data_IF_640813460036
#
_entry.id   IF_640813460036
#
_cell.length_a   1.000
_cell.length_b   1.000
_cell.length_c   1.000
_cell.angle_alpha   90.00
_cell.angle_beta   90.00
_cell.angle_gamma   90.00
#
_symmetry.space_group_name_H-M   'P 1'
#
loop_
_entity.id
_entity.type
_entity.pdbx_description
1 polymer ?
#
# COMPACT_ATOMS: atom_id res chain seq x y z
N UNK A 1 24.78 27.21 -0.47
CA UNK A 1 24.87 25.84 -0.41
C UNK A 1 22.89 25.94 -0.99
N UNK A 2 22.17 25.57 -2.25
CA UNK A 2 20.95 25.12 -2.18
C UNK A 2 20.91 23.37 -2.24
N UNK A 3 19.89 23.61 -1.60
CA UNK A 3 19.51 21.92 -1.23
C UNK A 3 17.92 22.12 -1.77
N UNK A 4 17.92 20.58 -2.09
CA UNK A 4 16.84 20.13 -2.85
C UNK A 4 16.34 18.82 -1.54
N UNK A 5 15.02 19.17 -1.43
CA UNK A 5 14.38 17.63 0.16
C UNK A 5 13.17 17.51 -0.64
N UNK A 6 13.25 16.21 -0.82
CA UNK A 6 11.56 15.54 -1.20
C UNK A 6 11.21 14.53 0.36
N UNK A 7 9.98 14.70 0.35
CA UNK A 7 9.07 13.96 0.89
C UNK A 7 8.29 13.47 -0.11
N UNK A 8 8.67 11.84 0.18
CA UNK A 8 7.71 10.74 -0.99
C UNK A 8 7.18 9.85 -0.43
N UNK A 9 5.61 10.40 -1.39
CA UNK A 9 4.59 8.75 -0.49
C UNK A 9 4.03 8.55 -1.61
N UNK A 10 3.02 7.37 -1.11
CA UNK A 10 2.97 6.53 -2.27
C UNK A 10 2.06 5.05 -1.62
N UNK A 11 0.80 4.93 -2.27
CA UNK A 11 0.08 4.23 -1.84
C UNK A 11 0.05 2.83 -2.81
N UNK A 12 -0.10 1.37 -2.48
CA UNK A 12 -0.13 0.13 -4.07
C UNK A 12 1.16 0.73 -5.44
N UNK A 13 0.95 0.59 -5.98
CA UNK A 13 1.84 0.97 -7.21
C UNK A 13 1.81 2.35 -7.01
N UNK A 14 1.68 3.32 -6.37
CA UNK A 14 1.81 4.53 -6.67
C UNK A 14 3.42 4.20 -5.23
N UNK A 15 3.09 3.19 -4.33
CA UNK A 15 4.46 3.08 -3.54
C UNK A 15 5.86 2.34 -4.30
N UNK A 16 5.33 1.33 -4.95
CA UNK A 16 6.22 1.51 -6.04
C UNK A 16 6.82 2.22 -6.40
N UNK A 17 6.38 3.35 -7.50
CA UNK A 17 6.81 4.43 -8.00
C UNK A 17 7.61 5.00 -7.33
N UNK A 18 7.01 5.50 -6.19
CA UNK A 18 7.89 6.45 -5.20
C UNK A 18 8.77 5.43 -4.27
N UNK A 19 9.37 4.22 -4.16
CA UNK A 19 10.40 3.34 -4.43
C UNK A 19 11.37 3.96 -5.25
N UNK A 20 11.09 3.64 -6.40
CA UNK A 20 11.90 3.83 -7.91
C UNK A 20 12.22 4.88 -7.77
N UNK A 21 11.44 6.43 -7.63
CA UNK A 21 11.80 7.57 -7.56
C UNK A 21 12.86 7.60 -6.78
N UNK A 22 12.83 7.35 -5.84
CA UNK A 22 14.37 7.17 -4.83
C UNK A 22 15.60 6.79 -4.97
N UNK A 23 15.08 5.22 -5.60
CA UNK A 23 16.38 4.81 -6.63
C UNK A 23 16.71 5.84 -7.72
N UNK A 24 15.76 6.26 -8.17
CA UNK A 24 16.27 6.80 -9.89
C UNK A 24 17.36 8.20 -9.08
N UNK A 25 16.69 9.03 -8.30
CA UNK A 25 17.25 10.30 -8.15
C UNK A 25 18.21 9.92 -6.79
N UNK A 26 18.74 8.31 -7.05
CA UNK A 26 20.00 7.63 -6.12
C UNK A 26 21.21 8.21 -7.28
N UNK A 27 20.82 7.52 -8.42
CA UNK A 27 21.79 7.75 -9.32
C UNK A 27 23.20 8.82 -9.42
N UNK A 28 24.56 7.85 -9.22
CA UNK A 28 25.34 8.72 -9.66
C UNK A 28 25.12 9.18 -11.53
N UNK A 29 26.68 9.89 -11.76
CA UNK A 29 27.11 10.41 -12.76
C UNK A 29 27.45 9.24 -13.76
N UNK A 30 26.58 8.80 -14.89
CA UNK A 30 26.78 7.60 -15.54
C UNK A 30 26.81 8.00 -17.35
N UNK A 31 27.67 6.90 -17.71
CA UNK A 31 27.31 7.33 -19.31
C UNK A 31 26.04 6.94 -20.16
N UNK A 32 25.56 7.60 -21.24
CA UNK A 32 24.18 6.95 -21.54
C UNK A 32 25.16 6.17 -22.53
N UNK A 33 23.83 5.24 -22.60
CA UNK A 33 23.78 3.87 -23.94
C UNK A 33 23.67 4.08 -25.31
N UNK A 34 25.04 3.99 -25.85
CA UNK A 34 25.33 4.09 -27.23
C UNK A 34 24.88 3.08 -28.08
N UNK A 35 23.63 3.11 -29.05
CA UNK A 35 23.34 2.50 -30.28
C UNK A 35 23.69 2.79 -31.68
N UNK A 36 24.44 1.79 -32.52
CA UNK A 36 24.85 2.38 -33.27
C UNK A 36 24.14 1.22 -34.62
N UNK A 37 23.58 1.91 -35.36
CA UNK A 37 22.76 0.56 -36.74
C UNK A 37 23.77 1.40 -37.80
N UNK A 38 24.29 0.74 -38.22
CA UNK A 38 24.93 0.58 -40.05
C UNK A 38 24.01 -0.21 -41.27
N UNK A 39 23.16 0.61 -42.25
CA UNK A 39 23.03 0.51 -43.32
C UNK A 39 23.54 0.91 -44.48
N UNK A 40 23.30 0.13 -45.61
CA UNK A 40 23.73 1.12 -46.48
C UNK A 40 25.13 1.63 -46.92
N UNK A 41 25.90 1.80 -45.98
CA UNK A 41 26.99 2.78 -45.95
C UNK A 41 26.30 3.84 -45.11
N UNK A 42 25.27 4.07 -44.49
CA UNK A 42 24.95 5.21 -43.68
C UNK A 42 24.97 4.46 -42.02
N UNK A 43 25.63 5.50 -41.32
CA UNK A 43 25.75 5.14 -40.00
C UNK A 43 25.02 5.93 -39.10
N UNK A 44 24.17 5.47 -38.27
CA UNK A 44 23.53 6.33 -36.82
C UNK A 44 23.97 6.20 -35.70
N UNK A 45 24.10 6.98 -34.73
CA UNK A 45 24.63 6.69 -33.50
C UNK A 45 23.47 7.23 -32.82
N UNK A 46 22.64 6.69 -31.73
CA UNK A 46 21.73 7.33 -30.71
C UNK A 46 22.14 7.12 -29.39
N UNK A 47 21.73 7.94 -28.47
CA UNK A 47 22.23 7.70 -26.73
C UNK A 47 20.92 7.32 -26.54
N UNK A 48 20.68 6.71 -25.29
CA UNK A 48 19.97 6.64 -24.35
C UNK A 48 19.93 6.29 -22.88
N UNK A 49 19.17 6.87 -22.14
CA UNK A 49 19.10 6.68 -20.35
C UNK A 49 19.11 5.50 -20.15
N UNK A 50 19.22 5.23 -19.28
CA UNK A 50 19.15 3.58 -18.39
C UNK A 50 18.14 3.37 -19.00
N UNK A 51 16.87 4.14 -19.03
CA UNK A 51 14.82 3.35 -19.55
C UNK A 51 14.82 3.26 -20.71
N UNK A 52 15.98 4.04 -21.65
CA UNK A 52 15.78 3.51 -23.24
C UNK A 52 15.33 5.12 -23.97
N UNK A 53 15.08 5.81 -23.16
CA UNK A 53 14.82 7.69 -23.56
C UNK A 53 16.04 8.39 -24.43
N UNK A 54 15.77 8.76 -25.62
CA UNK A 54 16.86 9.22 -26.10
C UNK A 54 17.02 10.36 -25.09
N UNK A 55 18.66 10.83 -25.26
CA UNK A 55 19.36 11.72 -24.68
C UNK A 55 20.32 12.54 -26.14
N UNK A 56 20.49 13.60 -25.62
CA UNK A 56 21.33 14.50 -26.79
C UNK A 56 23.01 14.14 -26.01
N UNK A 57 22.97 13.79 -25.14
CA UNK A 57 24.81 13.83 -24.09
C UNK A 57 24.98 12.39 -24.18
N UNK A 58 26.41 12.05 -24.39
CA UNK A 58 27.17 10.82 -23.78
C UNK A 58 27.34 10.53 -21.92
N UNK A 59 27.09 11.72 -21.70
CA UNK A 59 27.01 11.79 -20.11
C UNK A 59 25.67 12.25 -19.00
N UNK A 60 25.19 11.40 -18.75
CA UNK A 60 24.03 12.26 -17.83
C UNK A 60 24.84 12.20 -16.32
N UNK A 61 24.08 13.52 -16.07
CA UNK A 61 24.59 14.29 -14.72
C UNK A 61 24.13 12.80 -13.23
N UNK A 62 24.35 13.41 -12.22
CA UNK A 62 23.87 12.77 -10.98
C UNK A 62 22.25 13.12 -10.79
N UNK A 63 21.48 12.40 -10.15
CA UNK A 63 20.34 12.39 -9.84
C UNK A 63 19.55 11.68 -10.55
N UNK A 64 19.53 10.78 -11.74
CA UNK A 64 19.05 10.15 -12.83
C UNK A 64 18.12 11.17 -13.80
N UNK A 65 17.23 11.07 -14.47
CA UNK A 65 16.61 12.21 -15.59
C UNK A 65 16.12 12.99 -14.67
N UNK A 66 15.87 13.23 -13.39
CA UNK A 66 15.66 14.60 -12.69
C UNK A 66 16.81 15.62 -13.10
N UNK A 67 18.09 14.82 -12.66
CA UNK A 67 19.41 16.07 -12.57
C UNK A 67 19.64 16.74 -14.36
N UNK A 68 19.34 15.77 -14.95
CA UNK A 68 18.98 16.13 -16.74
C UNK A 68 18.19 16.78 -16.92
N UNK A 69 17.23 17.01 -16.46
CA UNK A 69 15.77 17.88 -16.55
C UNK A 69 16.23 19.30 -15.03
N UNK A 70 16.80 19.14 -14.50
CA UNK A 70 17.53 20.57 -13.85
C UNK A 70 18.64 20.99 -14.66
N UNK A 71 19.33 20.09 -15.09
CA UNK A 71 20.56 20.44 -15.60
C UNK A 71 20.24 22.02 -17.51
N UNK A 72 19.06 20.93 -17.81
CA UNK A 72 18.29 21.76 -19.33
C UNK A 72 17.32 22.69 -18.53
N UNK A 73 16.83 23.08 -17.24
CA UNK A 73 16.08 24.06 -16.90
C UNK A 73 17.28 25.48 -16.12
N UNK A 74 18.71 24.70 -16.60
CA UNK A 74 19.36 26.07 -15.35
C UNK A 74 19.72 26.20 -14.15
N UNK A 75 18.99 24.91 -13.54
CA UNK A 75 18.87 24.92 -11.70
C UNK A 75 19.58 24.31 -11.24
N UNK A 76 20.87 25.07 -10.34
CA UNK A 76 21.78 24.68 -10.05
C UNK A 76 21.31 24.49 -8.64
N UNK A 77 21.42 22.55 -7.91
CA UNK A 77 21.47 22.19 -6.85
C UNK A 77 22.55 21.65 -6.08
N UNK A 78 23.32 22.00 -4.99
CA UNK A 78 24.02 21.31 -4.70
C UNK A 78 23.82 20.32 -3.86
N UNK A 79 23.11 19.70 -3.16
CA UNK A 79 22.42 18.58 -2.30
C UNK A 79 21.01 18.57 -2.70
N UNK A 80 21.07 17.13 -3.01
CA UNK A 80 19.54 16.62 -2.89
C UNK A 80 19.45 15.43 -2.00
N UNK A 81 18.27 15.67 -1.33
CA UNK A 81 17.64 14.63 -0.16
C UNK A 81 16.58 14.20 -0.31
N UNK A 82 16.64 13.60 0.50
CA UNK A 82 15.09 12.09 0.38
C UNK A 82 14.93 12.04 2.02
N UNK A 83 13.65 13.51 2.62
CA UNK A 83 14.08 13.46 3.81
C UNK A 83 13.22 12.39 4.70
N UNK A 84 11.81 12.06 3.52
CA UNK A 84 11.11 10.64 4.40
C UNK A 84 10.39 9.98 3.31
N UNK A 85 10.47 9.26 3.22
CA UNK A 85 9.33 8.01 2.43
C UNK A 85 8.28 7.25 3.60
N UNK A 86 7.38 7.70 2.81
CA UNK A 86 6.11 7.16 3.94
C UNK A 86 5.47 6.36 2.48
N UNK A 87 5.03 5.00 3.14
CA UNK A 87 4.42 4.04 1.83
C UNK A 87 3.36 3.10 2.32
N UNK A 88 2.04 2.74 1.92
CA UNK A 88 1.21 1.93 1.78
C UNK A 88 1.41 0.83 0.81
N UNK A 89 1.50 -0.22 1.63
CA UNK A 89 1.09 -1.80 1.26
C UNK A 89 1.09 -1.98 -0.53
N UNK A 90 2.97 -2.04 -0.86
CA UNK A 90 3.41 -1.88 -2.21
C UNK A 90 3.12 -3.02 -2.33
N UNK A 91 2.47 -2.55 -3.74
CA UNK A 91 2.75 -3.69 -4.78
C UNK A 91 3.20 -3.46 -6.33
N UNK A 92 4.29 -3.61 -6.53
CA UNK A 92 5.18 -3.87 -7.78
C UNK A 92 4.42 -3.72 -8.91
N UNK A 93 3.19 -4.83 -9.10
CA UNK A 93 2.99 -5.46 -10.13
C UNK A 93 2.99 -4.09 -12.00
N UNK A 94 4.53 -4.93 -11.83
CA UNK A 94 4.88 -3.88 -13.21
C UNK A 94 5.00 -5.01 -14.30
N UNK A 95 4.86 -4.56 -15.47
CA UNK A 95 4.63 -5.65 -16.57
C UNK A 95 5.53 -4.33 -17.66
N UNK A 96 6.55 -4.44 -18.20
CA UNK A 96 7.12 -3.60 -19.62
C UNK A 96 6.27 -3.81 -20.81
N UNK A 97 5.32 -5.05 -21.30
CA UNK A 97 5.12 -5.74 -21.93
C UNK A 97 3.52 -6.19 -21.48
N UNK A 98 2.44 -6.13 -21.88
CA UNK A 98 1.23 -6.25 -21.71
C UNK A 98 1.20 -7.79 -21.96
N UNK A 99 1.36 -8.29 -20.71
CA UNK A 99 1.24 -10.22 -20.67
C UNK A 99 0.29 -10.44 -20.14
N UNK A 100 -0.55 -11.28 -20.87
CA UNK A 100 -1.86 -12.35 -19.89
C UNK A 100 -1.21 -13.16 -18.45
N UNK A 101 0.08 -13.06 -18.48
CA UNK A 101 0.49 -13.69 -17.30
C UNK A 101 1.67 -13.01 -17.16
N UNK A 102 1.99 -11.97 -16.35
CA UNK A 102 2.97 -11.28 -15.69
C UNK A 102 3.65 -11.72 -14.77
N UNK A 103 5.09 -11.62 -14.86
CA UNK A 103 5.56 -12.37 -13.84
C UNK A 103 5.86 -11.23 -12.83
N UNK A 104 5.60 -11.29 -11.60
CA UNK A 104 5.98 -10.21 -10.82
C UNK A 104 7.47 -10.26 -10.11
N UNK A 105 7.73 -11.73 -10.03
CA UNK A 105 8.91 -12.02 -8.84
C UNK A 105 10.23 -11.34 -9.65
N UNK A 106 10.24 -10.31 -10.59
CA UNK A 106 11.45 -9.50 -11.09
C UNK A 106 11.41 -8.05 -10.90
N UNK A 107 9.93 -8.14 -10.96
CA UNK A 107 9.74 -6.14 -10.03
C UNK A 107 10.85 -5.48 -9.37
N UNK A 108 11.46 -5.98 -8.19
CA UNK A 108 12.07 -5.60 -7.08
C UNK A 108 13.23 -5.34 -7.68
N UNK A 109 14.26 -6.11 -8.59
CA UNK A 109 14.94 -6.44 -9.23
C UNK A 109 15.60 -4.72 -10.89
N UNK A 110 14.28 -5.07 -11.43
CA UNK A 110 13.87 -4.52 -12.46
C UNK A 110 13.99 -2.65 -12.39
N UNK A 111 12.98 -2.75 -11.07
CA UNK A 111 12.73 -1.23 -10.83
C UNK A 111 13.66 -0.41 -9.14
N UNK A 112 14.72 -1.02 -8.88
CA UNK A 112 15.23 -0.96 -8.36
C UNK A 112 14.89 -0.58 -6.82
N UNK A 113 13.60 -1.50 -6.74
CA UNK A 113 12.90 -1.06 -4.88
C UNK A 113 13.45 -1.11 -4.04
N UNK A 114 14.37 -1.69 -3.68
CA UNK A 114 14.94 -1.91 -2.46
C UNK A 114 16.38 -0.97 -2.41
N UNK A 115 16.42 0.12 -3.76
CA UNK A 115 17.75 1.17 -3.20
C UNK A 115 17.01 2.27 -2.53
N UNK A 116 16.36 2.09 -1.70
CA UNK A 116 15.51 2.91 -0.88
C UNK A 116 16.08 3.69 0.47
N UNK A 117 17.30 3.28 0.78
CA UNK A 117 18.44 3.51 1.65
C UNK A 117 19.10 4.81 2.11
N UNK A 118 18.58 5.48 0.41
CA UNK A 118 18.88 6.85 1.18
C UNK A 118 18.10 7.72 1.21
N UNK A 119 16.86 6.96 1.66
CA UNK A 119 15.56 8.06 2.21
C UNK A 119 16.43 7.84 4.35
N UNK A 120 16.03 9.16 4.27
CA UNK A 120 16.71 8.94 6.01
C UNK A 120 15.63 8.45 6.75
N UNK A 121 14.44 8.72 6.51
CA UNK A 121 13.39 7.28 7.05
C UNK A 121 12.39 7.38 6.15
N UNK A 122 12.43 5.68 6.15
CA UNK A 122 11.32 4.77 5.74
C UNK A 122 10.78 4.75 6.78
N UNK A 123 8.98 4.68 6.12
CA UNK A 123 8.01 4.18 6.79
C UNK A 123 6.99 3.22 5.81
N UNK A 124 6.44 2.18 6.26
CA UNK A 124 6.02 0.82 5.51
C UNK A 124 4.95 0.37 6.23
N UNK A 125 3.60 0.86 6.10
CA UNK A 125 2.55 0.07 6.52
C UNK A 125 1.68 -0.74 5.82
N UNK A 126 1.70 -2.26 6.02
CA UNK A 126 1.13 -2.85 5.24
C UNK A 126 0.05 -3.85 5.63
N UNK A 127 -1.14 -4.21 4.75
CA UNK A 127 -1.99 -4.86 5.21
C UNK A 127 -1.98 -6.05 5.23
N UNK A 128 -2.70 -6.58 6.33
CA UNK A 128 -2.41 -8.21 7.12
C UNK A 128 -3.19 -8.46 5.70
N UNK A 129 -4.33 -8.71 5.73
CA UNK A 129 -6.07 -9.45 5.19
C UNK A 129 -5.91 -9.21 3.58
N UNK A 130 -4.88 -8.59 2.92
CA UNK A 130 -4.87 -8.81 1.43
C UNK A 130 -4.74 -10.01 1.27
N UNK A 131 -5.09 -10.69 0.11
CA UNK A 131 -5.51 -12.11 -0.03
C UNK A 131 -5.44 -12.47 -1.72
N UNK A 132 -5.88 -11.22 -2.30
CA UNK A 132 -5.96 -11.52 -3.70
C UNK A 132 -4.07 -11.92 -4.32
N UNK A 133 -4.18 -12.99 -5.50
CA UNK A 133 -3.03 -13.29 -5.89
C UNK A 133 -2.47 -12.23 -6.97
N UNK A 134 -2.98 -11.45 -7.33
CA UNK A 134 -2.12 -10.11 -7.75
C UNK A 134 -2.08 -8.76 -6.98
N UNK A 135 -2.09 -9.22 -5.83
CA UNK A 135 -1.44 -7.90 -5.02
C UNK A 135 -0.45 -8.16 -3.56
N UNK A 136 0.78 -8.90 -4.35
CA UNK A 136 2.02 -9.41 -4.50
C UNK A 136 2.80 -8.21 -3.15
N UNK A 137 3.02 -8.48 -2.11
CA UNK A 137 3.13 -7.02 -0.85
C UNK A 137 4.78 -7.19 -1.32
N UNK A 138 5.33 -5.85 -1.30
CA UNK A 138 7.26 -6.23 -1.54
C UNK A 138 7.15 -5.52 -0.56
N UNK A 139 8.20 -6.29 0.55
CA UNK A 139 8.47 -5.69 1.98
C UNK A 139 9.96 -4.70 1.39
N UNK A 140 9.50 -4.16 2.66
CA UNK A 140 11.01 -3.51 2.56
C UNK A 140 12.11 -3.92 3.47
N UNK A 141 13.40 -3.60 3.12
CA UNK A 141 14.78 -4.34 3.88
C UNK A 141 14.92 -3.11 5.18
N UNK A 142 14.55 -1.85 4.95
CA UNK A 142 15.34 -0.51 5.51
C UNK A 142 14.57 0.52 6.16
N UNK A 143 14.50 1.08 7.27
CA UNK A 143 13.37 1.78 8.11
C UNK A 143 12.86 0.61 8.90
N UNK A 144 11.18 1.41 9.01
CA UNK A 144 9.93 1.13 9.91
C UNK A 144 8.87 0.25 9.15
N UNK A 145 8.39 -1.40 9.17
CA UNK A 145 7.94 -1.30 8.87
C UNK A 145 6.69 -2.06 9.84
N UNK A 146 5.75 -1.86 9.67
CA UNK A 146 3.96 -2.45 10.48
C UNK A 146 3.03 -2.94 9.66
N UNK A 147 3.08 -3.79 10.34
CA UNK A 147 1.53 -4.56 9.67
C UNK A 147 0.23 -4.44 10.17
N UNK A 148 -0.69 -3.81 9.52
CA UNK A 148 -2.51 -3.16 10.04
C UNK A 148 -3.34 -4.58 9.63
N UNK A 149 -4.25 -4.89 10.71
CA UNK A 149 -5.40 -5.32 10.03
C UNK A 149 -6.29 -4.78 9.18
N UNK A 150 -6.49 -5.61 8.47
CA UNK A 150 -7.48 -4.62 6.98
C UNK A 150 -7.06 -5.38 5.76
N UNK A 151 -7.79 -5.06 4.82
CA UNK A 151 -7.51 -5.14 3.53
C UNK A 151 -6.72 -4.03 2.47
N UNK A 152 -6.07 -3.97 1.26
CA UNK A 152 -5.07 -2.89 0.72
C UNK A 152 -5.83 -1.82 1.11
N UNK A 153 -6.95 -1.37 0.69
CA UNK A 153 -7.49 0.01 0.96
C UNK A 153 -7.69 0.35 2.15
N UNK A 154 -8.23 -0.77 3.47
CA UNK A 154 -8.43 -0.32 4.53
C UNK A 154 -6.92 0.38 5.26
N UNK A 155 -5.76 0.03 4.87
CA UNK A 155 -4.21 0.55 5.55
C UNK A 155 -4.13 1.77 4.09
N UNK A 156 -4.15 1.79 3.16
CA UNK A 156 -3.93 3.01 1.85
C UNK A 156 -4.76 4.23 1.85
N UNK A 157 -5.93 3.53 1.96
CA UNK A 157 -7.38 4.60 1.80
C UNK A 157 -7.92 4.22 0.24
N UNK A 158 -8.72 4.19 -0.16
CA UNK A 158 -9.21 4.21 -1.24
C UNK A 158 -10.78 3.97 -1.53
N UNK A 159 -11.39 3.36 -0.12
CA UNK A 159 -13.30 3.10 -0.09
C UNK A 159 -13.72 4.30 0.58
N UNK A 160 -14.84 4.26 -0.45
CA UNK A 160 -15.60 5.12 -0.12
C UNK A 160 -17.04 4.78 0.96
N UNK A 161 -17.62 6.01 1.75
CA UNK A 161 -18.91 5.30 2.60
C UNK A 161 -19.76 4.64 1.65
N UNK A 162 -20.72 3.83 2.05
CA UNK A 162 -21.62 3.09 1.54
C UNK A 162 -21.51 1.73 1.32
N UNK A 163 -22.71 1.18 0.34
CA UNK A 163 -23.31 -0.18 0.57
C UNK A 163 -22.28 -0.60 -0.60
N UNK A 164 -21.62 -1.81 -0.39
CA UNK A 164 -20.96 -2.70 -1.16
C UNK A 164 -21.23 -3.94 -1.31
N UNK A 165 -21.90 -3.98 -2.96
CA UNK A 165 -23.07 -5.64 -3.29
C UNK A 165 -21.76 -6.40 -4.16
N UNK A 166 -22.01 -7.40 -3.78
CA UNK A 166 -21.29 -8.88 -4.65
C UNK A 166 -22.64 -9.74 -5.09
N UNK A 167 -22.53 -9.42 -6.51
CA UNK A 167 -23.19 -10.93 -6.82
C UNK A 167 -22.74 -11.85 -7.25
N UNK A 168 -21.82 -12.04 -7.75
CA UNK A 168 -20.63 -13.54 -7.19
C UNK A 168 -19.52 -13.48 -6.60
N UNK A 169 -19.41 -13.32 -4.55
CA UNK A 169 -18.69 -14.02 -4.04
C UNK A 169 -18.25 -15.22 -4.63
N UNK A 170 -18.95 -15.95 -4.59
CA UNK A 170 -18.82 -17.41 -5.24
C UNK A 170 -19.46 -18.29 -6.04
N UNK A 171 -19.70 -18.87 -6.82
CA UNK A 171 -20.32 -19.88 -7.91
C UNK A 171 -20.27 -21.66 -7.58
N UNK A 172 -21.42 -22.17 -7.97
CA UNK A 172 -21.75 -23.69 -7.82
C UNK A 172 -22.41 -23.86 -9.16
N UNK A 173 -22.40 -24.90 -9.74
CA UNK A 173 -23.21 -25.38 -10.92
C UNK A 173 -23.68 -26.30 -10.40
N UNK A 174 -23.70 -26.79 -9.57
CA UNK A 174 -24.18 -28.41 -9.00
C UNK A 174 -25.16 -28.33 -7.82
N UNK A 175 -24.36 -27.81 -6.55
CA UNK A 175 -24.28 -27.98 -5.23
C UNK A 175 -24.36 -26.81 -4.27
N UNK A 176 -25.21 -26.57 -3.43
CA UNK A 176 -24.76 -25.44 -2.61
C UNK A 176 -23.59 -25.34 -1.29
N UNK A 177 -23.35 -26.85 -1.28
CA UNK A 177 -22.39 -27.01 -0.54
C UNK A 177 -20.93 -26.57 0.31
N UNK A 178 -20.79 -26.30 -0.94
CA UNK A 178 -19.42 -25.00 -1.32
C UNK A 178 -19.58 -23.89 -0.89
N UNK A 179 -20.57 -23.26 -0.95
CA UNK A 179 -20.84 -21.50 -0.87
C UNK A 179 -22.05 -21.88 0.63
N UNK A 180 -22.18 -22.97 0.77
CA UNK A 180 -22.64 -22.98 2.45
C UNK A 180 -21.62 -22.94 3.36
N UNK A 181 -20.43 -23.81 2.95
CA UNK A 181 -19.30 -24.00 3.83
C UNK A 181 -18.30 -22.52 3.56
N UNK A 182 -18.45 -21.76 2.68
CA UNK A 182 -18.14 -20.48 2.30
C UNK A 182 -18.64 -19.02 3.25
N UNK A 183 -20.06 -19.16 2.66
CA UNK A 183 -21.20 -18.31 3.64
C UNK A 183 -21.09 -18.94 5.27
N UNK A 184 -20.28 -20.16 5.83
CA UNK A 184 -20.37 -19.93 7.34
C UNK A 184 -18.72 -19.54 7.83
N UNK A 185 -17.92 -19.93 6.87
CA UNK A 185 -16.85 -19.18 7.21
C UNK A 185 -17.03 -17.48 7.05
N UNK A 186 -17.02 -17.09 6.28
CA UNK A 186 -17.02 -15.57 5.92
C UNK A 186 -18.00 -15.48 7.20
N UNK A 187 -18.99 -15.70 7.67
CA UNK A 187 -19.70 -15.73 9.07
C UNK A 187 -18.91 -15.41 10.44
N UNK A 188 -18.13 -16.56 10.50
CA UNK A 188 -17.45 -16.83 11.49
C UNK A 188 -16.31 -16.39 11.65
N UNK A 189 -15.97 -15.71 10.47
CA UNK A 189 -14.24 -14.65 10.59
C UNK A 189 -14.56 -13.00 10.68
N UNK A 190 -16.43 -12.78 10.63
CA UNK A 190 -16.86 -11.71 11.02
C UNK A 190 -16.47 -10.70 9.81
N UNK A 191 -16.56 -11.75 8.32
CA UNK A 191 -16.61 -10.29 7.53
C UNK A 191 -17.85 -10.07 6.60
N UNK A 192 -19.07 -10.90 7.40
CA UNK A 192 -19.75 -10.34 6.92
C UNK A 192 -21.03 -11.19 8.17
N UNK A 193 -22.15 -10.04 7.96
CA UNK A 193 -23.23 -10.96 9.51
C UNK A 193 -23.87 -11.77 8.07
N UNK A 194 -24.85 -12.54 8.93
CA UNK A 194 -25.47 -13.42 8.53
C UNK A 194 -26.73 -12.98 7.54
N UNK A 195 -27.20 -12.25 7.65
CA UNK A 195 -28.58 -10.87 6.76
C UNK A 195 -27.51 -10.40 5.49
N UNK A 196 -26.50 -10.40 5.36
CA UNK A 196 -25.67 -9.66 4.33
C UNK A 196 -25.60 -10.95 3.70
N UNK A 197 -25.69 -12.01 3.75
CA UNK A 197 -25.14 -13.13 2.43
C UNK A 197 -26.53 -13.84 2.72
N UNK A 198 -26.95 -14.07 1.21
CA UNK A 198 -27.76 -14.77 0.13
C UNK A 198 -27.31 -15.68 -0.37
N UNK A 199 -27.91 -16.88 -0.94
CA UNK A 199 -27.76 -18.40 -1.71
C UNK A 199 -28.92 -18.20 -2.70
N UNK A 200 -28.47 -17.16 -3.90
CA UNK A 200 -29.16 -17.40 -4.50
C UNK A 200 -29.58 -18.88 -6.13
N UNK A 201 -30.55 -18.71 -6.69
CA UNK A 201 -30.80 -19.56 -7.48
C UNK A 201 -30.97 -18.55 -9.18
N UNK A 202 -29.60 -19.26 -10.29
CA UNK A 202 -29.82 -18.59 -11.55
C UNK A 202 -29.92 -19.72 -12.81
N UNK A 203 -29.13 -19.45 -13.50
CA UNK A 203 -28.04 -20.06 -14.48
C UNK A 203 -27.47 -21.39 -13.58
N UNK A 204 -26.76 -20.74 -12.20
CA UNK A 204 -25.75 -21.83 -11.54
C UNK A 204 -26.28 -21.09 -9.77
N UNK A 205 -26.01 -21.76 -8.96
CA UNK A 205 -26.08 -20.97 -7.82
C UNK A 205 -24.86 -20.09 -7.27
N UNK A 206 -25.28 -19.05 -6.62
CA UNK A 206 -24.20 -18.01 -6.38
C UNK A 206 -24.74 -17.56 -5.02
N UNK A 207 -23.52 -17.25 -4.47
CA UNK A 207 -23.46 -16.73 -3.02
C UNK A 207 -23.04 -15.00 -2.97
N UNK A 208 -24.19 -14.51 -3.18
CA UNK A 208 -24.15 -13.18 -2.95
C UNK A 208 -23.70 -12.50 -1.50
N UNK A 209 -23.13 -11.33 -1.79
CA UNK A 209 -23.27 -10.18 -0.27
C UNK A 209 -23.54 -8.96 -0.54
N UNK A 210 -23.96 -8.41 0.40
CA UNK A 210 -23.98 -6.70 0.79
C UNK A 210 -24.04 -6.31 1.89
N UNK A 211 -23.23 -5.32 1.94
CA UNK A 211 -23.10 -5.13 3.21
C UNK A 211 -22.30 -3.14 3.28
N UNK A 212 -22.36 -2.62 4.26
CA UNK A 212 -22.14 -1.22 4.26
C UNK A 212 -20.57 -0.38 4.71
N UNK A 213 -19.94 -0.34 3.77
CA UNK A 213 -18.59 -0.15 4.37
C UNK A 213 -18.36 1.31 4.76
N UNK A 214 -17.40 1.72 5.91
CA UNK A 214 -17.31 3.13 6.43
C UNK A 214 -15.64 2.42 6.40
N UNK A 215 -14.98 4.18 5.81
CA UNK A 215 -13.53 3.99 5.24
C UNK A 215 -12.79 5.05 6.38
N UNK A 216 -13.43 4.90 7.60
CA UNK A 216 -12.87 5.89 8.42
C UNK A 216 -11.42 5.06 9.19
N UNK A 217 -11.99 3.78 9.22
CA UNK A 217 -10.50 3.01 9.60
C UNK A 217 -9.06 3.33 9.15
N UNK A 218 -9.37 3.71 7.97
CA UNK A 218 -7.56 4.01 7.12
C UNK A 218 -6.92 5.12 7.38
N UNK A 219 -7.80 6.25 8.43
CA UNK A 219 -7.62 7.07 9.34
C UNK A 219 -6.83 7.25 9.93
N UNK A 220 -6.44 5.72 10.50
CA UNK A 220 -5.62 5.78 11.80
C UNK A 220 -4.27 5.17 11.02
N UNK A 221 -4.18 4.34 10.24
CA UNK A 221 -3.05 4.47 9.41
C UNK A 221 -2.33 6.12 8.80
N UNK A 222 -2.98 6.55 8.53
CA UNK A 222 -3.37 8.09 7.84
C UNK A 222 -2.62 9.07 9.17
N UNK A 223 -3.10 8.78 10.28
CA UNK A 223 -2.33 9.94 12.04
C UNK A 223 -1.23 8.86 12.18
N UNK A 224 -0.59 8.13 12.06
CA UNK A 224 0.10 7.12 12.26
C UNK A 224 1.63 7.69 11.59
N UNK A 225 1.41 7.70 10.46
CA UNK A 225 2.24 7.99 9.35
C UNK A 225 2.45 10.12 9.49
N UNK A 226 1.48 10.70 9.63
CA UNK A 226 1.22 11.55 9.81
C UNK A 226 2.54 12.47 10.97
N UNK A 227 1.77 11.63 12.08
CA UNK A 227 2.62 11.71 13.43
C UNK A 227 4.25 11.46 12.90
N UNK A 228 4.40 10.14 12.10
CA UNK A 228 6.25 10.32 11.65
C UNK A 228 6.85 11.09 10.54
N UNK A 229 5.90 11.90 9.87
CA UNK A 229 6.04 13.14 9.29
C UNK A 229 6.23 14.09 9.81
N UNK A 230 5.62 14.20 10.93
CA UNK A 230 5.49 15.55 11.81
C UNK A 230 6.54 15.38 12.29
N UNK A 231 7.70 14.57 13.47
CA UNK A 231 8.65 14.24 14.04
C UNK A 231 9.87 14.15 13.50
N UNK A 232 9.76 14.30 11.81
CA UNK A 232 11.11 14.54 10.66
C UNK A 232 10.54 16.03 10.08
N UNK A 233 9.68 16.95 10.55
CA UNK A 233 9.46 18.56 9.92
C UNK A 233 8.52 18.26 9.09
N UNK A 234 8.50 17.64 8.43
CA UNK A 234 7.47 17.80 6.85
C UNK A 234 6.88 18.81 6.98
N UNK A 235 6.75 19.87 5.74
CA UNK A 235 5.95 20.96 5.91
C UNK A 235 4.35 20.96 5.76
N UNK A 236 3.65 20.15 6.14
CA UNK A 236 2.59 19.66 6.75
C UNK A 236 1.85 20.22 8.77
N UNK A 237 0.17 20.57 8.22
CA UNK A 237 0.07 21.32 9.56
C UNK A 237 -0.69 19.51 9.90
N UNK A 238 -0.16 18.98 11.04
CA UNK A 238 -0.80 17.67 11.60
C UNK A 238 -2.41 18.12 12.03
N UNK A 239 -2.19 18.59 13.11
CA UNK A 239 -4.02 18.85 13.24
C UNK A 239 -4.90 18.69 12.69
N UNK A 240 -4.29 19.90 11.13
CA UNK A 240 -5.18 20.07 9.90
C UNK A 240 -5.94 18.54 9.20
N UNK A 241 -4.94 17.80 9.02
CA UNK A 241 -4.85 16.55 8.86
C UNK A 241 -5.43 15.46 9.61
N UNK A 242 -5.31 15.51 10.61
CA UNK A 242 -5.92 14.52 11.62
C UNK A 242 -6.81 14.62 12.74
N UNK A 243 -7.30 15.80 13.33
CA UNK A 243 -7.83 16.43 14.07
C UNK A 243 -9.24 17.16 13.10
N UNK A 244 -9.00 18.02 11.69
CA UNK A 244 -10.01 18.54 10.76
C UNK A 244 -10.31 17.59 9.99
N UNK A 245 -9.11 17.35 9.49
CA UNK A 245 -9.76 16.85 7.91
C UNK A 245 -10.13 15.25 7.99
N UNK A 246 -9.57 14.53 8.87
CA UNK A 246 -9.30 13.00 8.91
C UNK A 246 -9.64 12.70 10.72
N UNK A 247 -10.60 13.59 11.40
CA UNK A 247 -10.76 13.08 12.81
C UNK A 247 -11.70 11.47 12.75
N UNK A 248 -11.50 11.19 14.18
CA UNK A 248 -12.09 10.11 14.08
C UNK A 248 -12.09 10.32 15.81
N UNK A 249 -12.33 11.43 16.10
CA UNK A 249 -12.72 11.87 17.68
C UNK A 249 -14.15 11.53 17.97
N UNK A 250 -15.01 11.57 16.95
CA UNK A 250 -16.37 11.04 17.38
C UNK A 250 -16.77 10.09 17.43
N UNK A 251 -15.86 8.71 16.88
CA UNK A 251 -16.03 7.51 16.84
C UNK A 251 -14.76 6.54 17.73
N UNK A 252 -15.87 6.64 19.20
CA UNK A 252 -15.35 6.12 20.50
C UNK A 252 -14.33 4.65 19.91
N UNK A 253 -15.04 3.75 18.99
CA UNK A 253 -14.24 2.54 18.42
C UNK A 253 -13.22 2.57 18.11
N UNK A 254 -12.89 3.85 17.09
CA UNK A 254 -11.70 4.04 16.36
C UNK A 254 -10.75 4.69 17.16
N UNK A 255 -11.13 5.36 18.38
CA UNK A 255 -10.24 6.01 19.44
C UNK A 255 -9.78 4.33 20.22
N UNK A 256 -10.60 3.77 20.47
CA UNK A 256 -9.98 2.72 20.99
C UNK A 256 -9.14 1.81 20.57
N UNK A 257 -9.21 1.63 19.21
CA UNK A 257 -8.33 0.82 18.16
C UNK A 257 -7.12 1.45 18.18
N UNK A 258 -6.90 2.94 17.57
CA UNK A 258 -6.23 3.79 17.80
C UNK A 258 -5.38 3.55 18.74
N UNK A 259 -5.87 3.58 20.03
CA UNK A 259 -5.05 3.63 21.13
C UNK A 259 -4.45 2.03 21.26
N UNK A 260 -5.06 0.88 21.21
CA UNK A 260 -5.02 -0.56 21.25
C UNK A 260 -3.33 -0.36 20.49
N UNK A 261 -3.66 -0.19 18.82
CA UNK A 261 -2.37 0.07 17.91
C UNK A 261 -1.05 0.76 18.10
N UNK A 262 -1.33 1.84 18.85
CA UNK A 262 -0.25 3.14 18.99
C UNK A 262 0.79 2.71 19.45
N UNK A 263 1.18 1.70 20.51
CA UNK A 263 1.93 0.99 20.98
C UNK A 263 3.05 -0.09 19.88
N UNK A 264 2.26 -0.67 19.29
CA UNK A 264 2.95 -1.22 17.94
C UNK A 264 3.32 -0.35 16.69
N UNK A 265 2.71 1.09 16.32
CA UNK A 265 2.61 1.38 15.33
C UNK A 265 3.81 2.73 15.45
N UNK A 266 4.03 2.94 16.81
CA UNK A 266 4.58 4.73 16.78
C UNK A 266 6.07 3.87 17.66
N UNK A 267 6.11 2.50 18.25
CA UNK A 267 7.19 2.07 19.23
C UNK A 267 7.55 1.03 18.70
N UNK A 268 7.77 0.07 20.17
CA UNK A 268 8.17 -0.95 20.13
C UNK A 268 7.23 -2.18 20.95
N UNK A 269 5.71 -1.75 20.92
CA UNK A 269 4.92 -2.93 20.78
C UNK A 269 4.72 -4.00 19.95
N UNK A 270 3.98 -4.98 20.50
CA UNK A 270 4.00 -6.52 19.53
C UNK A 270 2.71 -6.09 18.67
N UNK A 271 3.22 -6.46 17.51
CA UNK A 271 2.11 -6.74 16.17
C UNK A 271 0.52 -6.67 17.06
N UNK A 272 -0.56 -6.16 16.74
CA UNK A 272 -2.03 -6.93 16.48
C UNK A 272 -2.46 -8.18 15.80
N UNK A 273 -2.28 -9.13 16.13
CA UNK A 273 -2.31 -10.34 15.49
C UNK A 273 -4.26 -11.14 15.50
N UNK A 274 -4.32 -10.76 14.32
CA UNK A 274 -5.97 -10.86 14.46
C UNK A 274 -6.23 -12.34 15.25
N UNK A 275 -7.32 -12.19 15.89
CA UNK A 275 -7.95 -13.20 16.80
C UNK A 275 -9.41 -13.92 16.19
N UNK A 276 -9.71 -14.80 15.40
CA UNK A 276 -11.16 -15.07 14.92
C UNK A 276 -12.12 -15.02 16.06
N UNK A 277 -12.91 -14.55 15.64
CA UNK A 277 -14.32 -14.64 16.54
C UNK A 277 -14.09 -16.17 17.09
N UNK A 278 -14.60 -17.14 16.21
CA UNK A 278 -14.69 -18.22 16.94
C UNK A 278 -13.82 -18.84 17.95
N UNK A 279 -12.36 -18.28 17.56
CA UNK A 279 -10.83 -18.80 18.56
C UNK A 279 -11.35 -18.13 19.83
N UNK A 280 -11.95 -16.41 19.82
CA UNK A 280 -12.10 -15.90 20.74
C UNK A 280 -13.54 -16.76 21.66
N UNK A 281 -14.69 -17.23 20.73
CA UNK A 281 -15.59 -17.81 21.44
C UNK A 281 -15.20 -19.15 22.24
N UNK A 282 -14.38 -19.89 21.39
CA UNK A 282 -14.22 -21.22 22.33
C UNK A 282 -13.23 -20.74 23.64
N UNK A 283 -12.59 -20.21 23.68
CA UNK A 283 -11.65 -19.05 24.76
C UNK A 283 -12.85 -18.63 25.80
N UNK A 284 -13.64 -18.45 25.55
CA UNK A 284 -14.92 -18.12 26.83
C UNK A 284 -15.94 -19.14 26.94
N UNK A 285 -15.67 -20.49 26.33
CA UNK A 285 -16.61 -21.57 26.59
C UNK A 285 -17.73 -21.67 26.04
N UNK A 286 -17.79 -21.12 24.48
CA UNK A 286 -18.64 -21.04 23.58
C UNK A 286 -20.02 -21.08 24.15
N UNK A 287 -20.44 -20.16 24.82
CA UNK A 287 -21.67 -18.93 24.59
C UNK A 287 -21.19 -18.05 23.96
N UNK A 288 -22.61 -17.90 23.07
CA UNK A 288 -22.44 -16.95 21.44
C UNK A 288 -22.66 -15.44 22.62
N UNK A 289 -21.66 -14.41 22.45
CA UNK A 289 -21.53 -13.20 22.97
C UNK A 289 -22.81 -12.87 22.67
N UNK A 290 -23.40 -12.24 23.69
CA UNK A 290 -24.48 -11.24 23.15
C UNK A 290 -24.60 -10.50 22.72
N UNK A 291 -25.03 -9.69 21.52
CA UNK A 291 -24.44 -8.02 20.99
C UNK A 291 -24.78 -6.83 21.91
N UNK A 292 -25.61 -7.27 22.66
CA UNK A 292 -25.24 -6.19 23.70
C UNK A 292 -24.42 -6.22 24.59
N UNK A 293 -23.23 -6.88 25.26
CA UNK A 293 -22.50 -7.29 25.75
C UNK A 293 -20.73 -6.83 25.45
N UNK A 294 -20.99 -6.89 23.50
CA UNK A 294 -19.88 -6.69 23.16
C UNK A 294 -18.88 -4.90 23.12
N UNK A 295 -19.85 -3.84 23.84
CA UNK A 295 -19.53 -2.80 24.35
C UNK A 295 -18.34 -3.17 25.59
N UNK A 296 -18.73 -3.84 26.19
CA UNK A 296 -17.90 -4.33 27.73
C UNK A 296 -16.61 -5.50 27.26
N UNK A 297 -17.25 -6.08 26.19
CA UNK A 297 -15.91 -7.01 25.60
C UNK A 297 -14.70 -6.33 25.21
N UNK A 298 -14.91 -5.11 24.06
CA UNK A 298 -14.22 -4.23 23.61
C UNK A 298 -13.76 -3.39 24.54
N UNK A 299 -13.44 -3.53 25.92
CA UNK A 299 -13.08 -2.36 27.17
C UNK A 299 -12.00 -2.99 27.88
N UNK A 300 -11.37 -4.82 27.60
CA UNK A 300 -9.82 -5.48 27.67
C UNK A 300 -9.17 -5.79 26.52
#
# INVERSE_FOLDING_TARGET
MAVLTFDVFGFSRGAAAARNFVHEIGKSKYKAKTTTVSHEGMTFTSHSDSDGNGVEGEELPKWGHLGLKLQEAGIKIDVLKVRFLGIYDTVSSYSKNFSPKPNFHNDVDELGLNDIGRAQTVIHFVAENEHRENFDLTNVHVGIERIFPGVHCDVGGAYEDGTESWEEIETSWTTATKLKTLRSQLIADAWFKEEQLTIEPGFYLALKGSRDLVKTYSYIPLHFMAEYGDQKEIPFTLKKLTDEKHSIASDALLMRVKDRLRPYAMGNGKQYVFKRYKEVENAYGGASIPEQKYADYQKK
#
